data_IF_575906741130
#
_entry.id   IF_575906741130
#
_cell.length_a   1.000
_cell.length_b   1.000
_cell.length_c   1.000
_cell.angle_alpha   90.00
_cell.angle_beta   90.00
_cell.angle_gamma   90.00
#
_symmetry.space_group_name_H-M   'P 1'
#
loop_
_entity.id
_entity.type
_entity.pdbx_description
1 polymer ?
#
# COMPACT_ATOMS: atom_id res chain seq x y z
N UNK A 1 3.86 9.19 38.14
CA UNK A 1 3.77 9.50 36.43
C UNK A 1 3.24 8.34 35.87
N UNK A 2 1.64 7.84 35.33
CA UNK A 2 1.47 7.05 34.21
C UNK A 2 1.92 7.41 33.32
N UNK A 3 2.96 6.49 32.25
CA UNK A 3 2.85 7.19 30.80
C UNK A 3 1.70 6.96 30.12
N UNK A 4 0.80 7.83 30.06
CA UNK A 4 -0.41 7.89 28.84
C UNK A 4 -0.02 7.76 27.56
N UNK A 5 0.58 7.12 27.05
CA UNK A 5 0.53 7.49 25.64
C UNK A 5 -0.57 6.11 25.04
N UNK A 6 -1.17 6.78 24.56
CA UNK A 6 -2.44 6.45 23.27
C UNK A 6 -1.34 5.74 22.25
N UNK A 7 -1.50 4.42 21.24
CA UNK A 7 -0.45 4.17 19.86
C UNK A 7 -1.04 5.25 19.30
N UNK A 8 -0.38 5.09 18.61
CA UNK A 8 -0.21 5.92 16.84
C UNK A 8 -1.32 5.10 16.19
N UNK A 9 -1.89 5.80 15.29
CA UNK A 9 -2.70 4.45 14.26
C UNK A 9 -1.72 3.52 13.29
N UNK A 10 -2.34 2.58 12.98
CA UNK A 10 -1.86 1.74 11.83
C UNK A 10 -1.76 2.72 10.92
N UNK A 11 -0.55 3.05 9.85
CA UNK A 11 -0.40 3.88 8.37
C UNK A 11 -0.51 2.60 7.67
N UNK A 12 -1.41 2.46 6.77
CA UNK A 12 -1.69 1.83 5.15
C UNK A 12 -1.50 2.60 4.18
N UNK A 13 -0.80 2.50 3.27
CA UNK A 13 -0.74 3.38 2.22
C UNK A 13 -1.74 3.26 1.14
N UNK A 14 -1.92 4.45 0.32
CA UNK A 14 -3.09 3.55 -0.76
C UNK A 14 -2.08 3.92 -1.78
N UNK A 15 -1.78 3.54 -2.99
CA UNK A 15 -0.99 4.10 -3.92
C UNK A 15 -1.60 3.66 -5.44
N UNK A 16 -2.29 5.04 -5.93
CA UNK A 16 -2.71 5.01 -6.86
C UNK A 16 -2.48 5.43 -7.82
N UNK A 17 -1.44 4.70 -8.93
CA UNK A 17 -0.44 4.86 -9.92
C UNK A 17 -1.10 5.46 -11.56
N UNK A 18 -2.24 6.37 -11.48
CA UNK A 18 -2.87 7.06 -12.59
C UNK A 18 -3.55 7.89 -11.73
N UNK A 19 -3.88 9.22 -12.63
CA UNK A 19 -4.38 10.34 -12.12
C UNK A 19 -6.06 9.97 -12.45
N UNK A 20 -6.52 10.04 -11.61
CA UNK A 20 -8.30 10.36 -11.98
C UNK A 20 -8.65 11.85 -12.41
N UNK A 21 -9.34 12.25 -13.96
CA UNK A 21 -9.70 13.37 -14.02
C UNK A 21 -10.14 14.06 -13.49
N UNK A 22 -10.11 15.94 -12.96
CA UNK A 22 -10.57 16.78 -12.36
C UNK A 22 -12.30 16.82 -12.34
N UNK A 23 -12.64 16.24 -13.03
CA UNK A 23 -14.05 16.04 -13.11
C UNK A 23 -14.74 14.65 -12.67
N UNK A 24 -13.75 13.97 -12.10
CA UNK A 24 -14.11 12.33 -11.45
C UNK A 24 -15.14 12.57 -10.62
N UNK A 25 -16.13 12.32 -10.41
CA UNK A 25 -16.85 11.89 -8.45
C UNK A 25 -16.63 11.69 -7.47
N UNK A 26 -16.61 12.89 -6.60
CA UNK A 26 -15.89 12.55 -5.32
C UNK A 26 -16.96 11.50 -4.99
N UNK A 27 -17.69 10.81 -4.71
CA UNK A 27 -18.56 9.61 -4.36
C UNK A 27 -17.27 8.55 -4.49
N UNK A 28 -17.31 8.56 -6.15
CA UNK A 28 -16.26 7.36 -6.54
C UNK A 28 -15.09 7.46 -6.56
N UNK A 29 -14.28 8.66 -5.85
CA UNK A 29 -13.04 8.99 -5.43
C UNK A 29 -13.08 7.67 -4.14
N UNK A 30 -14.12 8.46 -3.06
CA UNK A 30 -14.17 7.63 -1.90
C UNK A 30 -14.13 6.25 -2.04
N UNK A 31 -15.06 6.00 -3.14
CA UNK A 31 -14.88 4.46 -3.30
C UNK A 31 -13.97 3.77 -3.27
N UNK A 32 -12.72 4.23 -3.25
CA UNK A 32 -11.08 3.94 -3.50
C UNK A 32 -10.82 3.62 -1.82
N UNK A 33 -11.18 4.50 -0.56
CA UNK A 33 -10.51 4.05 0.35
C UNK A 33 -11.76 3.71 1.63
N UNK A 34 -12.92 4.16 1.16
CA UNK A 34 -13.62 3.69 2.02
C UNK A 34 -14.15 1.93 2.38
N UNK A 35 -13.70 1.49 1.08
CA UNK A 35 -13.87 -0.21 1.66
C UNK A 35 -13.02 -0.74 2.82
N UNK A 36 -12.04 0.07 2.78
CA UNK A 36 -10.96 -0.23 3.93
C UNK A 36 -11.52 0.60 5.19
N UNK A 37 -12.14 1.65 5.26
CA UNK A 37 -12.58 1.81 6.55
C UNK A 37 -14.13 0.44 7.20
N UNK A 38 -14.30 0.18 6.32
CA UNK A 38 -15.20 -0.62 6.98
C UNK A 38 -15.00 -2.04 7.09
N UNK A 39 -13.57 -2.60 6.79
CA UNK A 39 -12.95 -3.38 7.18
C UNK A 39 -11.78 -3.38 8.15
N UNK A 40 -11.44 -2.61 8.36
CA UNK A 40 -10.79 -2.08 9.24
C UNK A 40 -11.37 -1.79 10.85
N UNK A 41 -12.64 -0.60 10.59
CA UNK A 41 -13.62 -0.74 11.70
C UNK A 41 -13.60 -2.57 12.25
N UNK A 42 -14.54 -2.91 11.20
CA UNK A 42 -14.56 -4.41 11.84
C UNK A 42 -13.35 -4.95 12.83
N UNK A 43 -12.51 -5.60 11.93
CA UNK A 43 -11.26 -5.92 12.54
C UNK A 43 -10.81 -5.48 13.81
N UNK A 44 -10.90 -4.30 14.19
CA UNK A 44 -10.81 -3.32 15.64
C UNK A 44 -11.93 -3.86 16.48
N UNK A 45 -13.23 -3.69 15.97
CA UNK A 45 -14.56 -4.51 16.95
C UNK A 45 -14.22 -5.98 17.18
N UNK A 46 -13.71 -6.83 16.46
CA UNK A 46 -13.69 -7.75 16.52
C UNK A 46 -12.57 -8.34 17.33
N UNK A 47 -11.29 -7.38 17.83
CA UNK A 47 -10.14 -7.38 18.41
C UNK A 47 -9.02 -8.16 17.55
N UNK A 48 -9.21 -8.03 16.12
CA UNK A 48 -8.19 -8.41 15.15
C UNK A 48 -7.18 -7.50 15.10
N UNK A 49 -7.41 -6.31 15.56
CA UNK A 49 -6.84 -5.26 15.25
C UNK A 49 -6.46 -4.44 16.71
N UNK A 50 -5.31 -3.79 17.29
CA UNK A 50 -4.99 -3.64 18.55
C UNK A 50 -5.26 -2.06 18.22
N UNK A 51 -5.46 -1.57 17.00
CA UNK A 51 -5.49 0.00 17.14
C UNK A 51 -5.76 0.10 15.85
N UNK A 52 -6.65 1.68 15.83
CA UNK A 52 -7.15 1.81 14.27
C UNK A 52 -6.23 1.94 13.34
N UNK A 53 -6.54 2.05 11.96
CA UNK A 53 -6.04 1.93 10.66
C UNK A 53 -6.20 3.52 10.23
N UNK A 54 -5.46 3.99 9.97
CA UNK A 54 -5.41 5.10 8.73
C UNK A 54 -4.94 4.60 7.55
N UNK A 55 -5.88 5.56 6.20
CA UNK A 55 -5.18 5.28 4.89
C UNK A 55 -4.64 6.55 4.69
N UNK A 56 -3.09 6.24 3.93
CA UNK A 56 -2.34 7.87 3.48
C UNK A 56 -2.71 7.50 1.94
N UNK A 57 -3.62 8.10 1.19
CA UNK A 57 -3.74 8.25 0.05
C UNK A 57 -2.48 8.50 -0.86
N UNK A 58 -2.13 8.32 -1.87
CA UNK A 58 -0.96 8.82 -2.96
C UNK A 58 -2.00 8.65 -4.33
N UNK A 59 -1.95 10.08 -4.91
CA UNK A 59 -2.02 9.81 -6.12
C UNK A 59 -1.09 10.23 -7.21
N UNK A 60 -0.33 9.36 -8.49
CA UNK A 60 0.80 9.72 -9.37
C UNK A 60 0.37 9.28 -10.96
N UNK A 61 1.16 9.56 -11.67
CA UNK A 61 0.82 9.38 -13.07
C UNK A 61 2.48 8.00 -13.14
N UNK A 62 1.71 7.19 -13.47
CA UNK A 62 2.63 6.09 -13.71
C UNK A 62 2.79 6.21 -14.83
N UNK A 63 3.37 4.97 -15.71
CA UNK A 63 3.01 4.40 -16.94
C UNK A 63 1.71 4.21 -17.38
N UNK A 64 1.27 4.12 -18.57
CA UNK A 64 2.36 4.45 -19.89
C UNK A 64 2.05 6.01 -20.23
N UNK A 65 1.21 6.93 -19.52
CA UNK A 65 1.66 8.52 -19.71
C UNK A 65 2.73 9.28 -19.02
N UNK A 66 3.05 8.20 -17.96
CA UNK A 66 4.30 9.03 -16.93
C UNK A 66 5.48 8.66 -16.36
N UNK A 67 6.03 7.81 -15.54
CA UNK A 67 6.91 7.30 -15.29
C UNK A 67 7.05 6.19 -14.48
N UNK A 68 7.94 5.13 -14.35
CA UNK A 68 7.68 4.34 -12.98
C UNK A 68 8.60 4.69 -12.25
N UNK A 69 9.61 5.75 -12.01
CA UNK A 69 10.25 6.57 -11.33
C UNK A 69 9.19 7.30 -10.42
N UNK A 70 8.52 7.82 -10.88
CA UNK A 70 7.20 8.84 -10.05
C UNK A 70 6.37 7.21 -8.93
N UNK A 71 5.90 6.84 -9.77
CA UNK A 71 5.89 5.52 -8.60
C UNK A 71 6.57 5.41 -7.76
N UNK A 72 7.80 4.73 -7.86
CA UNK A 72 8.74 4.33 -6.97
C UNK A 72 9.06 5.23 -6.28
N UNK A 73 9.36 6.76 -6.31
CA UNK A 73 9.20 8.10 -5.68
C UNK A 73 7.97 7.88 -4.80
N UNK A 74 6.94 8.02 -5.29
CA UNK A 74 5.66 7.95 -4.43
C UNK A 74 5.43 6.77 -3.38
N UNK A 75 5.52 5.81 -3.81
CA UNK A 75 5.86 4.69 -3.06
C UNK A 75 6.83 5.00 -1.83
N UNK A 76 7.87 5.43 -2.18
CA UNK A 76 9.02 5.77 -0.83
C UNK A 76 8.48 6.81 -0.33
N UNK A 77 7.51 7.84 -0.56
CA UNK A 77 7.16 8.57 0.12
C UNK A 77 6.04 8.07 1.38
N UNK A 78 5.27 7.16 1.08
CA UNK A 78 4.02 6.52 1.82
C UNK A 78 5.06 5.87 2.82
N UNK A 79 6.51 4.96 2.73
CA UNK A 79 7.54 4.61 3.77
C UNK A 79 7.86 5.45 4.08
N UNK A 80 8.32 6.65 3.91
CA UNK A 80 8.60 8.16 4.96
C UNK A 80 7.63 8.49 6.06
N UNK A 81 6.42 8.42 5.14
CA UNK A 81 5.21 8.61 6.38
C UNK A 81 5.03 7.56 7.54
N UNK A 82 5.54 6.51 7.58
CA UNK A 82 5.32 5.48 8.18
C UNK A 82 4.65 4.52 8.09
N UNK A 83 4.37 4.40 6.73
CA UNK A 83 2.90 3.07 6.27
C UNK A 83 3.64 1.85 6.34
N UNK A 84 2.94 0.99 6.92
CA UNK A 84 3.49 -0.33 7.30
C UNK A 84 3.33 -1.30 6.30
N UNK A 85 2.31 -1.12 5.14
CA UNK A 85 1.99 -1.87 4.04
C UNK A 85 1.79 -0.31 3.13
N UNK A 86 2.03 -0.82 1.64
CA UNK A 86 1.16 -0.20 0.95
C UNK A 86 0.49 -0.94 -0.05
N UNK A 87 -1.03 -0.73 -0.51
CA UNK A 87 -1.72 -1.51 -1.51
C UNK A 87 -1.59 -0.33 -2.66
N UNK A 88 -1.31 -1.04 -3.49
CA UNK A 88 -0.68 -0.82 -5.11
C UNK A 88 0.91 -1.12 -5.32
N UNK A 89 1.81 -0.84 -6.09
CA UNK A 89 0.85 -0.45 -7.15
C UNK A 89 0.04 -1.06 -8.28
N UNK A 90 -1.02 -0.69 -8.49
CA UNK A 90 -2.28 -1.50 -9.27
C UNK A 90 -2.27 -2.07 -10.78
N UNK A 91 -1.08 -1.25 -11.59
CA UNK A 91 -0.72 -1.21 -12.92
C UNK A 91 0.18 -2.05 -13.11
N UNK A 92 0.07 -3.52 -13.89
CA UNK A 92 1.50 -4.39 -14.11
C UNK A 92 2.98 -3.37 -14.38
N UNK A 93 2.81 -3.06 -15.39
CA UNK A 93 3.87 -2.11 -15.94
C UNK A 93 4.60 -0.92 -15.41
N UNK A 94 3.63 -0.96 -14.20
CA UNK A 94 4.22 -0.15 -12.73
C UNK A 94 4.98 -0.51 -11.73
N UNK A 95 4.22 -1.83 -11.20
CA UNK A 95 4.07 -2.65 -10.44
C UNK A 95 5.72 -3.87 -10.59
N UNK A 96 5.54 -4.85 -11.58
CA UNK A 96 6.35 -5.09 -12.06
C UNK A 96 8.17 -4.32 -12.13
N UNK A 97 8.53 -3.27 -12.39
CA UNK A 97 9.78 -2.72 -12.14
C UNK A 97 10.04 -1.90 -10.56
N UNK A 98 8.88 -1.63 -10.40
CA UNK A 98 8.66 -0.82 -9.14
C UNK A 98 9.18 -1.95 -8.04
N UNK A 99 9.42 -3.59 -8.49
CA UNK A 99 9.71 -4.88 -7.32
C UNK A 99 10.75 -4.52 -6.81
N UNK A 100 11.95 -4.40 -7.45
CA UNK A 100 13.12 -4.11 -7.14
C UNK A 100 13.46 -3.10 -5.60
N UNK A 101 13.26 -2.04 -6.48
CA UNK A 101 13.02 -1.25 -5.35
C UNK A 101 12.58 -1.08 -3.51
N UNK A 102 11.26 -1.93 -3.91
CA UNK A 102 10.31 -2.47 -2.71
C UNK A 102 10.95 -3.50 -2.05
N UNK A 103 11.62 -4.42 -2.78
CA UNK A 103 12.35 -5.63 -2.05
C UNK A 103 13.52 -5.06 -1.43
N UNK A 104 14.67 -4.12 -1.82
CA UNK A 104 15.90 -3.95 -1.75
C UNK A 104 15.55 -2.57 -1.33
N UNK A 105 15.40 -1.87 -1.28
CA UNK A 105 15.07 -0.24 -0.82
C UNK A 105 14.57 -0.61 0.61
N UNK A 106 12.85 -0.24 0.03
CA UNK A 106 11.82 0.44 0.83
C UNK A 106 11.60 -0.64 2.57
N UNK A 107 12.04 -2.31 1.87
CA UNK A 107 11.39 -2.98 2.76
C UNK A 107 10.07 -3.30 3.32
N UNK A 108 9.15 -2.45 3.03
CA UNK A 108 7.43 -2.44 3.23
C UNK A 108 6.92 -3.35 2.26
N UNK A 109 6.02 -3.98 2.62
CA UNK A 109 5.34 -4.94 1.55
C UNK A 109 4.20 -4.20 0.70
N UNK A 110 4.17 -4.82 -0.57
CA UNK A 110 2.47 -4.55 -1.07
C UNK A 110 2.31 -5.71 -1.46
N UNK A 111 0.31 -4.54 -1.39
CA UNK A 111 -1.03 -5.42 -1.98
C UNK A 111 -0.69 -5.25 -3.20
N UNK A 112 -1.06 -5.92 -3.89
CA UNK A 112 -1.76 -5.03 -5.27
C UNK A 112 -2.93 -6.09 -5.60
N UNK A 113 -3.14 -5.81 -7.25
CA UNK A 113 -4.25 -6.39 -7.97
C UNK A 113 -3.97 -6.91 -8.88
N UNK A 114 -2.75 -6.77 -9.32
CA UNK A 114 -2.43 -6.97 -10.46
C UNK A 114 -1.94 -8.28 -11.69
N UNK A 115 -2.21 -8.34 -12.46
CA UNK A 115 -2.80 -10.09 -13.08
C UNK A 115 -1.13 -10.65 -13.65
N UNK A 116 -0.05 -9.93 -12.81
CA UNK A 116 1.38 -10.28 -13.62
C UNK A 116 2.01 -11.33 -12.49
N UNK A 117 2.37 -12.58 -12.75
CA UNK A 117 2.98 -13.88 -11.98
C UNK A 117 4.47 -13.25 -11.47
N UNK A 118 4.74 -12.04 -12.37
CA UNK A 118 6.36 -11.65 -12.25
C UNK A 118 6.73 -10.53 -11.35
N UNK A 119 5.71 -10.21 -10.82
CA UNK A 119 5.02 -9.14 -9.55
C UNK A 119 5.41 -9.97 -8.23
N UNK A 120 5.13 -11.19 -8.07
CA UNK A 120 5.39 -12.08 -6.98
C UNK A 120 6.34 -12.00 -6.37
N UNK A 121 6.45 -11.81 -4.94
CA UNK A 121 8.19 -11.24 -4.02
C UNK A 121 8.48 -12.87 -4.42
N UNK A 122 10.07 -12.78 -4.25
CA UNK A 122 10.42 -13.87 -4.23
C UNK A 122 10.38 -14.70 -2.67
N UNK A 123 9.06 -15.47 -2.55
CA UNK A 123 8.99 -16.31 -1.59
C UNK A 123 10.32 -16.86 -0.72
N UNK A 124 10.57 -16.41 0.17
CA UNK A 124 11.75 -17.03 1.36
C UNK A 124 11.08 -18.43 1.82
N UNK A 125 10.86 -18.77 1.13
CA UNK A 125 10.47 -20.97 0.58
C UNK A 125 11.66 -21.17 2.22
N UNK A 126 11.34 -20.83 3.46
CA UNK A 126 12.04 -21.84 4.30
C UNK A 126 11.50 -23.11 4.30
N UNK A 127 11.82 -23.56 3.20
CA UNK A 127 12.00 -24.95 3.22
C UNK A 127 12.65 -25.43 4.29
N UNK A 128 11.85 -26.30 5.20
CA UNK A 128 11.95 -27.09 6.62
C UNK A 128 13.16 -28.25 5.65
N UNK A 129 13.46 -27.76 5.21
CA UNK A 129 14.90 -29.48 5.25
C UNK A 129 15.73 -29.59 6.65
N UNK A 130 15.03 -30.09 6.76
CA UNK A 130 15.09 -30.81 8.34
C UNK A 130 14.96 -32.56 8.31
N UNK A 131 15.93 -33.09 7.55
CA UNK A 131 16.14 -34.54 8.44
C UNK A 131 17.50 -34.79 8.91
#
# INVERSE_FOLDING_TARGET
MSYESTAQPIKIGYLFDFLLPEFYPQEMRDDLTRPFELVFADGLRQRMLDRPVEIVYREVEGLPKGAVKAVIDAYGELVDEGCLAVFGPHISENAVPAKEAIEERFRVPAVNVCGSDDWLGSGRSRSRKGR
#
